data_IF_314610325815
#
_entry.id   IF_314610325815
#
_cell.length_a   1.000
_cell.length_b   1.000
_cell.length_c   1.000
_cell.angle_alpha   90.00
_cell.angle_beta   90.00
_cell.angle_gamma   90.00
#
_symmetry.space_group_name_H-M   'P 1'
#
loop_
_entity.id
_entity.type
_entity.pdbx_description
1 polymer ?
#
# COMPACT_ATOMS: atom_id res chain seq x y z
N UNK A 1 -10.51 16.05 7.18
CA UNK A 1 -9.47 16.32 7.72
C UNK A 1 -8.60 15.53 7.33
N UNK A 2 -7.02 15.10 6.73
CA UNK A 2 -6.19 14.49 6.27
C UNK A 2 -5.04 14.62 7.01
N UNK A 3 -4.82 13.33 7.77
CA UNK A 3 -3.93 12.85 8.88
C UNK A 3 -2.97 12.72 8.09
N UNK A 4 -1.84 13.00 8.47
CA UNK A 4 -0.18 12.78 7.86
C UNK A 4 0.21 11.63 8.82
N UNK A 5 1.13 10.78 7.99
CA UNK A 5 1.64 9.29 8.93
C UNK A 5 1.88 9.19 9.69
N UNK A 6 2.89 10.47 10.43
CA UNK A 6 3.52 10.65 11.23
C UNK A 6 2.48 11.26 12.64
N UNK A 7 1.47 11.74 12.19
CA UNK A 7 0.42 12.24 12.85
C UNK A 7 -0.28 10.83 13.55
N UNK A 8 -1.04 9.95 12.43
CA UNK A 8 -1.41 8.74 12.93
C UNK A 8 -0.72 7.72 13.87
N UNK A 9 0.60 7.21 13.36
CA UNK A 9 1.62 7.06 14.44
C UNK A 9 1.47 7.83 15.92
N UNK A 10 1.63 8.82 15.99
CA UNK A 10 1.84 9.61 17.08
C UNK A 10 0.38 9.52 18.05
N UNK A 11 -1.29 9.09 17.20
CA UNK A 11 -2.14 8.78 17.77
C UNK A 11 -2.48 7.79 18.60
N UNK A 12 -1.49 6.69 17.78
CA UNK A 12 -1.22 5.62 18.21
C UNK A 12 -0.35 5.27 19.63
N UNK A 13 0.65 5.67 19.44
CA UNK A 13 1.66 5.63 20.62
C UNK A 13 1.06 6.37 21.93
N UNK A 14 -0.02 7.57 21.80
CA UNK A 14 -0.71 8.18 22.85
C UNK A 14 -1.83 7.19 23.40
N UNK A 15 -2.32 6.39 22.71
CA UNK A 15 -3.38 5.32 22.81
C UNK A 15 -2.61 4.46 23.50
N UNK A 16 -1.43 3.70 23.32
CA UNK A 16 -0.90 2.35 24.01
C UNK A 16 0.24 3.09 24.84
N UNK A 17 0.80 4.18 25.29
CA UNK A 17 1.60 4.28 25.73
C UNK A 17 1.69 3.44 27.30
N UNK A 18 2.62 3.16 27.48
CA UNK A 18 2.97 2.18 28.79
C UNK A 18 1.60 1.31 29.05
N UNK A 19 1.62 1.10 29.98
CA UNK A 19 0.37 -0.40 30.45
C UNK A 19 -1.23 -0.05 30.34
N UNK A 20 -1.16 1.44 29.68
CA UNK A 20 -2.75 2.09 30.26
C UNK A 20 -3.00 2.03 28.86
N UNK A 21 -4.48 1.12 28.23
CA UNK A 21 -4.88 2.03 27.34
C UNK A 21 -5.47 3.46 27.28
N UNK A 22 -4.55 4.23 26.52
CA UNK A 22 -5.95 5.99 26.72
C UNK A 22 -6.96 5.86 26.04
N UNK A 23 -8.42 6.71 26.62
CA UNK A 23 -9.66 7.24 25.81
C UNK A 23 -9.19 8.07 24.92
N UNK A 24 -9.95 7.66 23.92
CA UNK A 24 -10.20 8.74 22.78
C UNK A 24 -9.96 9.63 22.48
N UNK A 25 -10.40 10.46 24.10
CA UNK A 25 -10.50 11.86 24.00
C UNK A 25 -9.40 12.33 24.39
N UNK A 26 -8.36 11.87 25.54
CA UNK A 26 -7.37 11.97 26.33
C UNK A 26 -5.89 12.02 24.90
N UNK A 27 -6.41 11.03 23.54
CA UNK A 27 -5.34 10.55 22.81
C UNK A 27 -4.92 11.89 22.03
N UNK A 28 -6.48 12.20 21.37
CA UNK A 28 -6.53 13.66 20.84
C UNK A 28 -5.95 14.72 21.48
N UNK A 29 -6.02 15.01 22.90
CA UNK A 29 -5.58 16.29 23.94
C UNK A 29 -4.36 16.36 24.06
N UNK A 30 -3.82 15.53 23.42
CA UNK A 30 -2.31 15.51 23.95
C UNK A 30 -1.34 14.65 22.69
N UNK A 31 -1.82 14.86 21.69
CA UNK A 31 -0.83 14.56 20.37
C UNK A 31 -0.72 15.88 19.74
N UNK A 32 -1.66 17.00 19.50
CA UNK A 32 -1.09 18.26 19.01
C UNK A 32 -1.09 19.66 19.93
N UNK A 33 -0.64 20.44 21.10
CA UNK A 33 -1.23 21.27 21.79
C UNK A 33 -1.17 22.75 21.22
N UNK A 34 -0.63 22.51 19.99
CA UNK A 34 -0.41 23.61 19.53
C UNK A 34 -1.04 23.64 18.13
N UNK A 35 -2.04 22.46 17.92
CA UNK A 35 -2.49 22.37 16.12
C UNK A 35 -4.14 22.67 16.66
N UNK A 36 -5.08 22.80 15.36
CA UNK A 36 -6.41 22.74 15.49
C UNK A 36 -6.55 20.76 15.96
N UNK A 37 -7.57 20.97 17.28
CA UNK A 37 -7.48 19.58 17.32
C UNK A 37 -8.44 18.58 16.56
N UNK A 38 -7.44 17.41 16.90
CA UNK A 38 -8.19 16.39 15.59
C UNK A 38 -9.66 15.83 16.46
N UNK A 39 -10.62 16.03 15.35
CA UNK A 39 -12.00 15.23 15.92
C UNK A 39 -11.49 13.13 16.78
N UNK A 40 -12.42 13.68 17.16
CA UNK A 40 -12.39 12.13 18.17
C UNK A 40 -12.97 11.07 17.55
N UNK A 41 -13.94 11.54 16.67
CA UNK A 41 -14.02 10.82 15.06
C UNK A 41 -12.83 10.16 14.32
N UNK A 42 -12.12 11.46 13.79
CA UNK A 42 -10.67 10.59 13.58
C UNK A 42 -9.81 10.06 13.94
N UNK A 43 -9.58 10.72 15.39
CA UNK A 43 -8.92 9.28 16.45
C UNK A 43 -9.52 7.66 16.64
N UNK A 44 -10.54 7.88 16.63
CA UNK A 44 -11.50 6.34 16.35
C UNK A 44 -11.49 5.80 14.97
N UNK A 45 -11.98 6.11 13.90
CA UNK A 45 -11.04 5.68 12.27
C UNK A 45 -10.23 5.32 12.27
N UNK A 46 -9.36 6.24 13.16
CA UNK A 46 -7.65 5.35 12.61
C UNK A 46 -7.20 4.01 13.33
N UNK A 47 -7.95 4.34 14.76
CA UNK A 47 -7.35 2.96 15.61
C UNK A 47 -8.21 1.67 15.23
N UNK A 48 -9.12 2.37 14.92
CA UNK A 48 -10.28 1.08 14.00
C UNK A 48 -9.70 0.65 13.07
N UNK A 49 -9.50 1.13 11.91
CA UNK A 49 -8.56 0.98 11.16
C UNK A 49 -6.69 0.33 11.51
N UNK A 50 -6.43 0.73 12.14
CA UNK A 50 -5.24 0.19 12.87
C UNK A 50 -5.62 -1.60 13.43
N UNK A 51 -6.63 -1.48 14.21
CA UNK A 51 -7.09 -2.78 14.61
C UNK A 51 -7.37 -3.62 13.60
N UNK A 52 -8.24 -3.61 12.63
CA UNK A 52 -8.39 -4.15 11.69
C UNK A 52 -7.67 -4.75 10.65
N UNK A 53 -6.51 -3.46 10.46
CA UNK A 53 -5.30 -3.81 9.08
C UNK A 53 -3.99 -4.11 9.22
N UNK A 54 -3.78 -3.57 10.67
CA UNK A 54 -2.69 -3.89 11.17
C UNK A 54 -1.58 -2.71 10.38
N UNK A 55 -2.10 -1.99 9.77
CA UNK A 55 -1.28 -0.91 8.78
C UNK A 55 -1.78 0.34 9.09
N UNK A 56 -0.63 1.66 9.40
CA UNK A 56 -0.87 2.92 9.39
C UNK A 56 -1.33 3.72 8.16
N UNK A 57 -0.69 2.94 7.17
CA UNK A 57 -1.21 3.23 5.77
C UNK A 57 -2.88 4.02 5.53
N UNK A 58 -2.98 4.65 4.45
CA UNK A 58 -4.36 5.45 4.25
C UNK A 58 -4.77 3.80 3.40
N UNK A 59 -6.24 3.30 3.89
CA UNK A 59 -6.82 2.10 2.84
C UNK A 59 -6.52 2.76 1.69
N UNK A 60 -6.51 2.29 0.35
CA UNK A 60 -6.78 2.47 -0.86
C UNK A 60 -8.43 2.59 -0.92
N UNK A 61 -9.30 3.72 -1.33
CA UNK A 61 -10.31 3.69 -1.76
C UNK A 61 -10.67 2.92 -2.76
N UNK A 62 -11.25 1.87 -2.84
CA UNK A 62 -11.84 1.43 -3.65
C UNK A 62 -12.52 2.45 -4.61
N UNK A 63 -12.40 2.36 -6.08
CA UNK A 63 -12.83 3.10 -7.21
C UNK A 63 -13.99 2.69 -7.39
N UNK A 64 -14.62 3.41 -8.41
CA UNK A 64 -15.85 2.93 -9.06
C UNK A 64 -15.17 1.82 -9.87
N UNK A 65 -15.82 0.87 -10.13
CA UNK A 65 -15.70 -0.67 -10.79
C UNK A 65 -16.11 0.26 -12.02
N UNK A 66 -15.19 -0.74 -12.97
CA UNK A 66 -14.86 -0.33 -14.41
C UNK A 66 -16.44 -1.73 -14.94
N UNK A 67 -17.00 -1.07 -15.49
CA UNK A 67 -18.54 -1.97 -16.64
C UNK A 67 -18.33 -2.67 -17.04
N UNK A 68 -17.02 -1.92 -18.11
CA UNK A 68 -16.58 -2.16 -19.70
C UNK A 68 -15.36 -2.75 -19.76
N UNK A 69 -14.72 -2.74 -18.27
CA UNK A 69 -13.08 -3.50 -18.79
C UNK A 69 -13.23 -4.42 -17.17
N UNK A 70 -13.69 -5.59 -17.78
CA UNK A 70 -13.70 -6.43 -16.85
C UNK A 70 -12.13 -7.55 -17.07
N UNK A 71 -12.35 -8.51 -16.09
CA UNK A 71 -10.82 -8.95 -16.45
C UNK A 71 -11.05 -10.14 -16.82
N UNK A 72 -12.06 -10.74 -17.14
CA UNK A 72 -11.71 -11.65 -18.53
C UNK A 72 -11.66 -11.06 -20.25
N UNK A 73 -12.26 -9.84 -20.18
CA UNK A 73 -12.37 -8.97 -21.30
C UNK A 73 -10.91 -8.37 -21.23
N UNK A 74 -9.94 -8.20 -20.36
CA UNK A 74 -8.76 -7.77 -20.23
C UNK A 74 -8.08 -8.96 -20.84
N UNK A 75 -8.07 -10.22 -20.07
CA UNK A 75 -7.58 -11.06 -20.61
C UNK A 75 -7.27 -11.78 -22.35
N UNK A 76 -8.76 -11.51 -22.45
CA UNK A 76 -8.50 -11.88 -24.21
C UNK A 76 -8.01 -10.68 -25.06
N UNK A 77 -8.08 -9.46 -24.33
CA UNK A 77 -7.29 -8.35 -25.27
C UNK A 77 -5.58 -8.82 -25.26
N UNK A 78 -5.17 -9.01 -23.76
CA UNK A 78 -4.05 -9.53 -23.59
C UNK A 78 -3.25 -10.49 -24.64
N UNK A 79 -4.22 -11.87 -24.32
CA UNK A 79 -4.20 -12.82 -25.16
C UNK A 79 -4.28 -12.76 -26.81
N UNK A 80 -4.71 -11.92 -27.53
CA UNK A 80 -4.88 -11.04 -28.90
C UNK A 80 -3.74 -10.50 -29.41
N UNK A 81 -2.67 -9.65 -28.30
CA UNK A 81 -2.09 -9.06 -28.80
C UNK A 81 -0.86 -10.27 -28.98
N UNK A 82 -0.41 -11.24 -27.48
CA UNK A 82 0.58 -12.08 -27.76
C UNK A 82 0.40 -13.05 -29.42
N UNK A 83 -0.91 -13.75 -29.27
CA UNK A 83 -0.69 -14.17 -30.03
C UNK A 83 -0.98 -14.24 -31.45
N UNK A 84 -1.66 -12.64 -31.81
CA UNK A 84 -1.41 -12.54 -33.78
C UNK A 84 -1.20 -11.33 -33.96
N UNK A 85 -0.25 -10.19 -33.28
CA UNK A 85 -0.35 -8.69 -33.15
C UNK A 85 -0.96 -7.87 -34.26
N UNK A 86 -2.32 -8.32 -33.74
CA UNK A 86 -3.53 -7.76 -34.42
C UNK A 86 -3.57 -6.22 -34.00
N UNK A 87 -3.72 -5.27 -34.45
CA UNK A 87 -3.61 -3.96 -34.46
C UNK A 87 -5.29 -3.44 -33.88
N UNK A 88 -5.13 -2.76 -32.86
CA UNK A 88 -5.70 -2.41 -31.40
C UNK A 88 -7.19 -1.88 -32.01
N UNK A 89 -7.35 -1.54 -33.22
CA UNK A 89 -8.71 -1.19 -33.65
C UNK A 89 -9.72 -2.72 -33.92
N UNK A 90 -8.77 -3.96 -34.41
CA UNK A 90 -8.98 -5.20 -34.83
C UNK A 90 -10.03 -6.14 -33.07
N UNK A 91 -9.01 -5.91 -32.41
CA UNK A 91 -9.09 -5.93 -31.17
C UNK A 91 -10.32 -5.53 -30.55
N UNK A 92 -10.43 -4.21 -30.70
CA UNK A 92 -11.34 -3.47 -30.22
C UNK A 92 -12.94 -4.24 -31.05
N UNK A 93 -13.00 -4.47 -32.06
CA UNK A 93 -14.12 -4.86 -32.75
C UNK A 93 -14.54 -6.70 -32.49
N UNK A 94 -12.99 -7.42 -31.87
CA UNK A 94 -13.74 -8.58 -31.41
C UNK A 94 -14.17 -8.73 -29.67
N UNK A 95 -13.54 -8.35 -28.82
CA UNK A 95 -14.12 -7.77 -27.78
C UNK A 95 -14.60 -6.83 -27.48
N UNK A 96 -15.48 -5.80 -28.29
CA UNK A 96 -16.64 -5.41 -28.38
C UNK A 96 -16.51 -4.17 -27.68
N UNK A 97 -15.27 -3.60 -27.44
CA UNK A 97 -14.94 -2.36 -26.66
C UNK A 97 -14.27 -1.64 -27.13
N UNK A 98 -14.19 0.03 -27.02
CA UNK A 98 -13.95 0.92 -27.42
C UNK A 98 -12.33 0.74 -27.77
N UNK A 99 -11.91 1.61 -28.94
CA UNK A 99 -10.29 1.62 -29.42
C UNK A 99 -9.57 2.16 -27.55
N UNK A 100 -10.02 2.89 -27.31
CA UNK A 100 -9.49 3.91 -25.88
C UNK A 100 -8.83 2.83 -25.01
N UNK A 101 -10.35 1.46 -24.81
CA UNK A 101 -10.19 0.84 -23.46
C UNK A 101 -8.79 -0.07 -23.61
N UNK A 102 -9.19 -0.42 -25.05
CA UNK A 102 -8.07 -1.85 -25.62
C UNK A 102 -6.78 -0.74 -25.24
N UNK A 103 -6.27 0.53 -25.93
CA UNK A 103 -4.95 0.91 -25.54
C UNK A 103 -5.06 1.63 -24.14
N UNK A 104 -5.53 1.52 -23.60
CA UNK A 104 -5.41 1.78 -21.66
C UNK A 104 -5.18 0.62 -20.90
N UNK A 105 -6.07 -0.51 -21.53
CA UNK A 105 -5.45 -2.31 -20.89
C UNK A 105 -4.25 -2.17 -21.39
N UNK A 106 -3.96 -2.30 -22.13
CA UNK A 106 -2.23 -2.54 -22.79
C UNK A 106 -1.69 -1.64 -22.33
N UNK A 107 -1.58 -0.11 -22.52
CA UNK A 107 -0.65 0.68 -21.66
C UNK A 107 -0.83 0.67 -20.23
N UNK A 108 -1.87 -0.19 -19.57
CA UNK A 108 -1.94 -0.34 -17.86
C UNK A 108 -1.28 -1.44 -17.66
N UNK A 109 -1.10 -2.37 -18.75
CA UNK A 109 -0.75 -4.02 -17.88
C UNK A 109 0.39 -4.08 -18.67
N UNK A 110 1.08 -3.75 -20.03
CA UNK A 110 1.95 -3.87 -20.45
C UNK A 110 3.13 -2.87 -19.14
N UNK A 111 2.37 -1.41 -18.93
CA UNK A 111 3.18 -0.95 -17.67
C UNK A 111 3.53 -1.81 -16.51
N UNK A 112 2.41 -2.33 -16.05
CA UNK A 112 2.24 -3.35 -14.89
C UNK A 112 3.44 -4.62 -15.03
N UNK A 113 3.91 -5.15 -15.59
CA UNK A 113 5.08 -5.68 -16.12
C UNK A 113 6.26 -4.93 -15.82
N UNK A 114 6.44 -3.56 -15.95
CA UNK A 114 7.62 -2.83 -15.51
C UNK A 114 7.30 -2.53 -13.91
N UNK A 115 6.10 -2.37 -13.47
CA UNK A 115 5.76 -2.03 -11.82
C UNK A 115 6.49 -2.78 -11.32
N UNK A 116 6.29 -4.07 -11.53
CA UNK A 116 6.73 -5.24 -10.61
C UNK A 116 7.94 -5.25 -10.42
N UNK A 117 9.63 -4.62 -11.58
CA UNK A 117 10.78 -4.02 -11.40
C UNK A 117 10.74 -2.71 -10.63
N UNK A 118 10.02 -1.58 -10.59
CA UNK A 118 10.30 -0.60 -10.36
C UNK A 118 9.44 -0.61 -9.50
N UNK A 119 8.61 -1.09 -8.57
CA UNK A 119 7.90 -1.12 -6.99
C UNK A 119 9.01 -2.21 -6.57
N UNK A 120 9.29 -3.31 -6.75
CA UNK A 120 10.28 -3.62 -5.77
C UNK A 120 11.90 -2.89 -5.46
N UNK A 121 12.29 -2.42 -6.67
CA UNK A 121 13.56 -1.46 -6.25
C UNK A 121 13.10 -0.11 -5.13
N UNK A 122 12.04 0.21 -5.49
CA UNK A 122 11.14 1.52 -4.33
C UNK A 122 10.92 0.86 -3.18
N UNK A 123 10.75 -0.50 -2.67
CA UNK A 123 10.65 -1.37 -1.48
C UNK A 123 11.89 -1.26 -1.10
N UNK A 124 12.82 -2.10 -1.63
CA UNK A 124 14.14 -1.75 -1.54
C UNK A 124 14.83 -0.65 -0.78
N UNK A 125 14.62 0.15 -1.21
CA UNK A 125 15.27 1.75 -1.23
C UNK A 125 14.85 1.91 -0.10
N UNK A 126 13.27 1.98 0.32
CA UNK A 126 12.50 2.33 1.78
C UNK A 126 12.98 1.31 3.19
N UNK A 127 13.01 0.25 2.98
CA UNK A 127 13.59 -0.82 4.05
C UNK A 127 15.41 -0.37 3.96
N UNK A 128 15.94 -0.36 3.09
CA UNK A 128 17.60 0.13 3.22
C UNK A 128 17.28 1.31 3.87
N UNK A 129 16.73 2.72 3.91
CA UNK A 129 16.56 3.39 4.51
C UNK A 129 16.23 3.64 6.25
N UNK A 130 15.36 2.62 6.18
CA UNK A 130 15.02 2.31 7.82
C UNK A 130 16.06 2.12 8.57
N UNK A 131 17.02 1.13 7.79
CA UNK A 131 18.02 0.00 8.49
C UNK A 131 19.45 1.35 8.48
N UNK A 132 19.31 2.26 8.09
CA UNK A 132 20.49 3.40 8.11
C UNK A 132 20.06 4.31 9.09
N UNK A 133 18.45 4.41 9.20
CA UNK A 133 18.13 5.82 10.42
C UNK A 133 18.77 5.24 11.74
N UNK A 134 17.94 3.67 12.10
CA UNK A 134 18.57 3.07 13.14
C UNK A 134 19.59 2.87 14.00
N UNK A 135 21.05 3.18 12.82
CA UNK A 135 22.38 3.15 12.93
C UNK A 135 23.05 4.09 14.61
N UNK A 136 22.34 4.49 14.71
CA UNK A 136 22.69 5.49 15.93
C UNK A 136 22.75 5.08 17.88
N UNK A 137 21.75 3.85 18.08
CA UNK A 137 21.48 2.77 19.15
C UNK A 137 21.29 1.88 19.40
N UNK A 138 21.97 1.09 18.57
CA UNK A 138 21.92 -0.52 18.89
C UNK A 138 23.12 -1.23 18.27
N UNK A 139 23.56 -2.24 18.98
CA UNK A 139 25.01 -3.21 18.96
C UNK A 139 24.76 -4.56 18.05
N UNK A 140 25.55 -4.43 16.70
CA UNK A 140 25.87 -4.99 15.15
C UNK A 140 24.86 -6.43 15.87
N UNK A 141 24.57 -7.06 16.75
CA UNK A 141 24.03 -8.13 17.09
C UNK A 141 22.41 -8.08 17.06
N UNK A 142 21.81 -6.89 17.13
CA UNK A 142 20.26 -6.90 17.13
C UNK A 142 20.08 -6.61 15.47
N UNK A 143 20.56 -5.93 15.13
CA UNK A 143 20.65 -5.69 13.82
C UNK A 143 20.75 -7.08 12.54
N UNK A 144 21.85 -7.90 13.31
CA UNK A 144 22.18 -9.35 12.56
C UNK A 144 21.24 -10.65 13.02
N UNK A 145 20.30 -10.12 14.09
CA UNK A 145 18.86 -11.15 14.44
C UNK A 145 17.62 -10.51 13.45
N UNK A 146 17.99 -9.22 13.58
CA UNK A 146 16.52 -9.02 12.65
C UNK A 146 16.65 -9.42 10.92
N UNK A 147 17.68 -9.47 10.58
CA UNK A 147 17.93 -9.81 9.16
C UNK A 147 17.87 -10.95 9.36
N UNK A 148 18.35 -11.87 10.32
CA UNK A 148 18.32 -13.10 9.90
C UNK A 148 16.78 -13.67 10.34
N UNK A 149 15.35 -12.79 11.02
CA UNK A 149 14.76 -13.31 11.14
C UNK A 149 13.89 -12.55 10.11
N UNK A 150 14.03 -12.02 8.80
CA UNK A 150 13.38 -11.46 7.62
C UNK A 150 13.81 -12.29 6.81
N UNK A 151 14.61 -12.77 6.80
CA UNK A 151 15.36 -14.24 6.33
C UNK A 151 14.89 -15.19 5.99
N UNK A 152 14.02 -15.78 7.30
CA UNK A 152 13.46 -16.87 7.64
C UNK A 152 12.06 -16.81 7.06
N UNK A 153 11.79 -15.55 7.31
CA UNK A 153 10.17 -14.97 6.39
C UNK A 153 10.38 -15.04 5.36
N UNK A 154 11.40 -15.26 4.40
CA UNK A 154 11.44 -14.62 3.01
C UNK A 154 11.69 -16.34 2.14
N UNK A 155 12.04 -17.32 2.66
CA UNK A 155 11.77 -18.44 2.58
C UNK A 155 11.00 -19.03 3.16
N UNK A 156 10.00 -18.89 4.12
CA UNK A 156 8.80 -19.83 4.29
C UNK A 156 7.81 -19.85 3.48
N UNK A 157 7.64 -19.43 2.49
CA UNK A 157 6.62 -19.37 1.09
C UNK A 157 7.21 -20.06 0.12
N UNK A 158 7.56 -21.83 0.47
CA UNK A 158 7.70 -22.78 -0.40
C UNK A 158 7.16 -24.15 0.78
N UNK A 159 6.31 -24.36 1.02
CA UNK A 159 5.15 -25.83 0.45
C UNK A 159 4.06 -25.14 0.73
#
# INVERSE_FOLDING_TARGET
MHLTTTERITILMMREYGDKMRSHQESRILTYPNRDPISKATVYRTVSRFERTGSVAVEQRSGRSKTATNDDVVLEVLQSVENHHKPPSKIAQECNISRRSVMNILTVCMCARCESLYNCNKAMHKEINIIFSLRSRHNVFTILLLLLHLYEKMDGKQK
#
